data_IF_057577922609
#
_entry.id   IF_057577922609
#
_cell.length_a   1.000
_cell.length_b   1.000
_cell.length_c   1.000
_cell.angle_alpha   90.00
_cell.angle_beta   90.00
_cell.angle_gamma   90.00
#
_symmetry.space_group_name_H-M   'P 1'
#
loop_
_entity.id
_entity.type
_entity.pdbx_description
1 polymer ?
#
# COMPACT_ATOMS: atom_id res chain seq x y z
N UNK A 1 -20.16 14.11 -2.67
CA UNK A 1 -19.21 13.42 -1.38
C UNK A 1 -18.96 12.08 -1.82
N UNK A 2 -17.33 11.79 -2.14
CA UNK A 2 -17.10 10.35 -2.10
C UNK A 2 -16.58 10.10 -0.48
N UNK A 3 -17.49 9.12 0.02
CA UNK A 3 -17.41 9.09 1.23
C UNK A 3 -16.25 8.19 1.49
N UNK A 4 -14.85 8.28 2.13
CA UNK A 4 -14.04 8.76 2.26
C UNK A 4 -13.58 7.51 3.24
N UNK A 5 -14.31 6.20 2.95
CA UNK A 5 -13.44 5.03 3.51
C UNK A 5 -12.12 4.51 2.89
N UNK A 6 -11.33 4.87 3.57
CA UNK A 6 -9.93 4.43 3.03
C UNK A 6 -10.01 2.60 3.09
N UNK A 7 -10.14 2.16 1.54
CA UNK A 7 -10.16 0.93 0.99
C UNK A 7 -8.95 0.21 1.27
N UNK A 8 -7.97 0.93 0.80
CA UNK A 8 -6.65 0.60 0.30
C UNK A 8 -5.70 0.38 1.39
N UNK A 9 -4.75 -0.69 1.59
CA UNK A 9 -3.61 -0.20 3.02
C UNK A 9 -2.60 -1.26 2.15
N UNK A 10 -1.46 0.33 2.11
CA UNK A 10 0.13 -0.17 1.59
C UNK A 10 0.72 -0.73 2.98
N UNK A 11 1.23 -1.85 2.78
CA UNK A 11 2.60 -2.41 3.54
C UNK A 11 3.06 -2.85 3.26
N UNK A 12 4.23 -3.32 3.84
CA UNK A 12 5.80 -4.15 3.23
C UNK A 12 5.85 -5.40 3.31
N UNK A 13 5.88 -5.92 1.64
CA UNK A 13 6.12 -7.02 2.03
C UNK A 13 6.84 -8.07 2.22
N UNK A 14 8.16 -6.86 2.32
CA UNK A 14 9.37 -7.92 2.86
C UNK A 14 10.26 -6.89 4.03
N UNK A 15 11.57 -7.01 4.76
CA UNK A 15 11.83 -6.64 5.53
C UNK A 15 12.80 -5.63 4.55
N UNK A 16 13.00 -3.96 5.15
CA UNK A 16 13.66 -3.41 4.29
C UNK A 16 13.87 -2.16 5.31
N UNK A 17 15.14 -0.99 4.67
CA UNK A 17 15.23 -0.22 5.13
C UNK A 17 13.44 0.90 6.17
N UNK A 18 12.71 0.84 5.48
CA UNK A 18 11.06 1.26 5.97
C UNK A 18 10.50 0.32 7.14
N UNK A 19 11.04 -0.89 7.45
CA UNK A 19 10.77 -1.56 8.19
C UNK A 19 10.57 -2.75 7.89
N UNK A 20 9.93 -3.45 9.17
CA UNK A 20 9.15 -5.23 8.80
C UNK A 20 8.51 -5.64 7.74
N UNK A 21 8.55 -7.03 7.62
CA UNK A 21 7.54 -7.19 6.57
C UNK A 21 5.76 -7.35 7.53
N UNK A 22 4.82 -6.88 6.49
CA UNK A 22 3.65 -6.67 7.15
C UNK A 22 2.84 -5.26 7.60
N UNK A 23 4.47 -4.30 7.70
CA UNK A 23 4.02 -3.10 8.36
C UNK A 23 3.21 -2.28 7.35
N UNK A 24 2.43 -1.77 8.32
CA UNK A 24 1.58 -0.95 7.72
C UNK A 24 2.15 0.38 7.50
N UNK A 25 2.33 1.21 6.14
CA UNK A 25 2.92 2.43 5.66
C UNK A 25 1.84 3.37 5.67
N UNK A 26 0.69 3.25 4.95
CA UNK A 26 -0.53 4.31 4.86
C UNK A 26 -1.93 3.60 4.20
N UNK A 27 -2.79 4.15 4.42
CA UNK A 27 -3.92 3.84 4.33
C UNK A 27 -4.76 4.99 2.72
N UNK A 28 -5.27 4.53 2.28
CA UNK A 28 -5.83 5.31 1.12
C UNK A 28 -7.46 4.56 0.54
N UNK A 29 -8.28 6.38 -0.15
CA UNK A 29 -9.34 6.16 -0.42
C UNK A 29 -9.48 4.97 -2.15
N UNK A 30 -8.17 5.15 -2.65
CA UNK A 30 -8.30 4.73 -3.91
C UNK A 30 -6.93 3.77 -3.95
N UNK A 31 -6.71 2.47 -4.92
CA UNK A 31 -5.76 1.94 -5.62
C UNK A 31 -4.27 2.58 -5.96
N UNK A 32 -4.85 3.60 -7.14
CA UNK A 32 -4.01 4.84 -7.34
C UNK A 32 -2.78 5.57 -6.61
N UNK A 33 -4.19 5.94 -5.27
CA UNK A 33 -3.38 6.91 -4.00
C UNK A 33 -2.19 6.21 -3.62
N UNK A 34 -2.53 4.91 -2.99
CA UNK A 34 -1.48 4.01 -2.60
C UNK A 34 -0.56 3.25 -3.40
N UNK A 35 -0.58 3.20 -4.87
CA UNK A 35 0.23 3.20 -5.66
C UNK A 35 1.30 4.50 -5.78
N UNK A 36 0.94 5.90 -5.98
CA UNK A 36 1.52 6.57 -5.94
C UNK A 36 2.49 6.71 -5.05
N UNK A 37 1.53 6.85 -3.85
CA UNK A 37 2.56 6.80 -2.48
C UNK A 37 3.71 6.05 -2.27
N UNK A 38 3.46 4.59 -2.97
CA UNK A 38 4.98 3.50 -3.09
C UNK A 38 5.72 4.36 -3.59
N UNK A 39 5.54 4.84 -4.70
CA UNK A 39 6.19 5.38 -5.77
C UNK A 39 7.03 6.55 -5.73
N UNK A 40 6.48 7.47 -4.51
CA UNK A 40 7.04 8.54 -3.73
C UNK A 40 8.33 8.16 -3.07
N UNK A 41 7.93 6.64 -2.49
CA UNK A 41 8.65 6.47 -1.34
C UNK A 41 10.08 5.56 -2.32
N UNK A 42 11.55 6.54 -2.34
CA UNK A 42 12.65 6.14 -2.90
C UNK A 42 13.17 4.59 -2.32
N UNK A 43 12.73 3.42 -2.38
CA UNK A 43 12.61 2.07 -2.16
C UNK A 43 11.90 1.31 -3.29
N UNK A 44 13.08 0.16 -3.52
CA UNK A 44 11.80 -0.86 -4.27
C UNK A 44 10.51 -1.06 -4.90
N UNK A 45 9.64 -0.97 -5.30
CA UNK A 45 8.55 -1.00 -5.53
C UNK A 45 8.28 -2.29 -5.20
N UNK A 46 8.97 -3.34 -5.24
CA UNK A 46 8.60 -5.14 -5.12
C UNK A 46 8.90 -5.18 -3.28
N UNK A 47 9.48 -4.62 -2.52
CA UNK A 47 9.23 -4.29 -1.32
C UNK A 47 7.45 -3.86 -1.09
N UNK A 48 6.63 -3.08 -1.46
CA UNK A 48 5.54 -2.94 -1.29
C UNK A 48 4.50 -4.22 -1.59
N UNK A 49 3.36 -4.05 -0.92
CA UNK A 49 1.91 -4.80 -1.34
C UNK A 49 0.98 -3.67 -0.92
N UNK A 50 -0.21 -3.78 -1.80
CA UNK A 50 -1.09 -3.24 -1.49
C UNK A 50 -2.28 -3.69 -1.74
N UNK A 51 -3.37 -3.90 -0.33
CA UNK A 51 -4.15 -4.80 0.46
C UNK A 51 -5.38 -3.57 -0.07
N UNK A 52 -6.75 -4.30 -0.47
CA UNK A 52 -8.33 -3.68 -1.05
C UNK A 52 -8.96 -4.69 0.07
N UNK A 53 -9.04 -3.94 1.72
CA UNK A 53 -9.58 -4.21 2.51
C UNK A 53 -11.10 -4.70 2.53
N UNK A 54 -12.15 -4.42 1.10
CA UNK A 54 -13.25 -4.74 0.99
C UNK A 54 -13.21 -5.81 -0.02
N UNK A 55 -12.55 -6.15 -0.47
CA UNK A 55 -12.43 -7.12 -1.70
C UNK A 55 -11.33 -8.29 -1.11
N UNK A 56 -10.53 -8.12 0.29
CA UNK A 56 -9.69 -8.94 0.22
C UNK A 56 -8.35 -9.35 -0.69
N UNK A 57 -8.10 -8.51 -1.36
CA UNK A 57 -7.43 -8.47 -3.01
C UNK A 57 -6.21 -7.81 -2.32
N UNK A 58 -5.06 -8.75 -2.73
CA UNK A 58 -3.38 -8.32 -2.27
C UNK A 58 -3.16 -7.83 -3.90
N UNK A 59 -2.31 -6.04 -4.00
CA UNK A 59 -2.42 -6.14 -5.30
C UNK A 59 -0.70 -5.77 -5.39
N UNK A 60 0.41 -5.97 -6.14
CA UNK A 60 1.77 -5.88 -5.82
C UNK A 60 1.69 -4.15 -6.59
N UNK A 61 2.84 -3.08 -5.82
CA UNK A 61 2.68 -1.98 -6.41
C UNK A 61 3.62 -2.42 -7.44
N UNK A 62 3.45 -1.96 -9.23
CA UNK A 62 4.17 -2.31 -9.96
C UNK A 62 4.01 -1.13 -10.60
#
# INVERSE_FOLDING_TARGET
>A
MTNGLNGFILTLRQNCSLGGKGQLISTHATLNEAVEKAHSMQTPLSNFQIKDIFQDLTYTAK
#
